data_IF_862440421657
#
_entry.id   IF_862440421657
#
_cell.length_a   1.000
_cell.length_b   1.000
_cell.length_c   1.000
_cell.angle_alpha   90.00
_cell.angle_beta   90.00
_cell.angle_gamma   90.00
#
_symmetry.space_group_name_H-M   'P 1'
#
loop_
_entity.id
_entity.type
_entity.pdbx_description
1 polymer ?
#
# COMPACT_ATOMS: atom_id res chain seq x y z
N UNK A 1 -15.81 16.88 -13.37
CA UNK A 1 -15.35 16.06 -12.31
C UNK A 1 -13.87 16.38 -11.89
N UNK A 2 -14.08 16.47 -10.45
CA UNK A 2 -12.31 16.95 -9.90
C UNK A 2 -11.67 16.01 -9.66
N UNK A 3 -10.41 16.68 -9.47
CA UNK A 3 -9.10 15.60 -9.37
C UNK A 3 -9.31 14.78 -8.44
N UNK A 4 -8.94 12.91 -8.77
CA UNK A 4 -9.27 12.65 -7.41
C UNK A 4 -8.13 12.55 -5.88
N UNK A 5 -9.41 12.92 -4.90
CA UNK A 5 -9.12 13.29 -3.65
C UNK A 5 -7.65 13.00 -3.10
N UNK A 6 -7.06 12.04 -3.36
CA UNK A 6 -5.95 11.98 -3.13
C UNK A 6 -4.36 11.55 -4.35
N UNK A 7 -3.33 12.51 -4.45
CA UNK A 7 -1.98 12.12 -5.29
C UNK A 7 -0.96 10.83 -4.94
N UNK A 8 -2.13 9.50 -4.96
CA UNK A 8 -1.59 8.54 -4.89
C UNK A 8 -0.91 7.83 -6.02
N UNK A 9 -0.66 8.57 -7.44
CA UNK A 9 -0.07 7.84 -8.53
C UNK A 9 1.50 7.58 -7.67
N UNK A 10 2.41 8.43 -7.62
CA UNK A 10 3.82 8.27 -6.99
C UNK A 10 3.74 7.84 -5.52
N UNK A 11 2.88 7.61 -5.02
CA UNK A 11 2.74 6.72 -3.88
C UNK A 11 2.82 5.51 -3.43
N UNK A 12 1.91 4.62 -4.51
CA UNK A 12 1.96 3.52 -4.04
C UNK A 12 2.40 2.68 -5.53
N UNK A 13 2.89 1.35 -5.20
CA UNK A 13 3.75 0.73 -6.13
C UNK A 13 3.08 -0.83 -5.59
N UNK A 14 2.76 -1.83 -6.57
CA UNK A 14 2.37 -2.95 -6.23
C UNK A 14 2.09 -4.24 -7.80
N UNK A 15 2.40 -5.16 -7.25
CA UNK A 15 1.71 -6.58 -7.71
C UNK A 15 1.22 -7.44 -7.59
N UNK A 16 0.12 -7.67 -8.09
CA UNK A 16 -0.59 -8.90 -7.69
C UNK A 16 -1.55 -9.48 -8.90
N UNK A 17 -0.95 -10.83 -8.57
CA UNK A 17 -1.74 -11.95 -9.65
C UNK A 17 -2.03 -13.12 -8.48
N UNK A 18 -3.38 -13.85 -8.22
CA UNK A 18 -3.96 -14.24 -7.37
C UNK A 18 -2.97 -15.77 -7.29
N UNK A 19 -2.51 -16.38 -6.53
CA UNK A 19 -2.10 -17.25 -6.51
C UNK A 19 -0.73 -17.42 -6.63
N UNK A 20 -0.12 -16.22 -7.14
CA UNK A 20 1.41 -16.00 -7.94
C UNK A 20 2.64 -15.34 -6.95
N UNK A 21 1.85 -13.78 -6.99
CA UNK A 21 2.55 -13.13 -6.01
C UNK A 21 1.99 -11.97 -5.72
N UNK A 22 1.63 -11.45 -4.74
CA UNK A 22 1.07 -10.45 -4.18
C UNK A 22 1.88 -9.21 -3.05
N UNK A 23 1.76 -8.13 -3.82
CA UNK A 23 1.97 -7.20 -2.59
C UNK A 23 2.30 -5.85 -3.27
N UNK A 24 2.38 -4.38 -1.81
CA UNK A 24 1.90 -3.30 -1.94
C UNK A 24 2.86 -3.06 -1.70
N UNK A 25 3.46 -1.81 -2.04
CA UNK A 25 4.58 -0.89 -1.40
C UNK A 25 4.07 0.70 -0.96
N UNK A 26 3.55 1.19 -0.15
CA UNK A 26 3.02 2.49 0.32
C UNK A 26 4.32 3.51 0.60
N UNK A 27 4.90 3.89 -0.65
CA UNK A 27 6.02 5.12 -0.32
C UNK A 27 5.67 5.89 0.83
N UNK A 28 4.76 6.64 1.10
CA UNK A 28 4.36 7.73 2.53
C UNK A 28 5.01 6.87 3.75
N UNK A 29 4.82 6.36 3.96
CA UNK A 29 4.54 5.26 5.05
C UNK A 29 5.65 4.31 5.19
N UNK A 30 6.28 4.56 4.23
CA UNK A 30 7.70 3.54 3.67
C UNK A 30 7.31 1.77 4.51
N UNK A 31 5.95 1.37 4.13
CA UNK A 31 5.28 0.02 4.17
C UNK A 31 5.22 -0.30 3.44
N UNK A 32 5.49 -1.60 3.60
CA UNK A 32 5.79 -2.76 2.23
C UNK A 32 4.11 -4.00 2.92
N UNK A 33 2.94 -3.98 2.27
CA UNK A 33 1.82 -5.10 2.93
C UNK A 33 2.11 -5.91 2.14
N UNK A 34 2.21 -7.62 1.82
CA UNK A 34 2.49 -8.60 2.16
C UNK A 34 3.94 -8.63 1.06
N UNK A 35 4.69 -9.80 0.23
CA UNK A 35 5.62 -9.63 0.16
C UNK A 35 6.10 -10.91 -0.64
N UNK A 36 4.85 -11.45 -1.93
CA UNK A 36 5.47 -12.44 -2.47
C UNK A 36 6.46 -12.11 -3.63
N UNK A 37 6.77 -12.74 -4.59
CA UNK A 37 7.94 -12.77 -5.26
C UNK A 37 8.37 -11.97 -5.90
N UNK A 38 9.25 -11.50 -6.72
CA UNK A 38 9.51 -10.32 -7.49
C UNK A 38 9.67 -9.23 -6.77
N UNK A 39 9.18 -8.89 -5.67
CA UNK A 39 9.11 -7.62 -4.86
C UNK A 39 10.53 -6.62 -5.21
N UNK A 40 11.67 -7.74 -4.53
CA UNK A 40 13.15 -6.76 -5.17
C UNK A 40 13.65 -6.68 -6.42
N UNK A 41 13.56 -7.80 -7.27
CA UNK A 41 13.59 -6.85 -8.58
C UNK A 41 12.56 -6.29 -9.41
N UNK A 42 11.69 -5.84 -8.71
CA UNK A 42 10.13 -4.64 -9.34
C UNK A 42 10.75 -3.33 -8.44
N UNK A 43 10.97 -3.59 -7.46
CA UNK A 43 11.48 -2.54 -6.46
C UNK A 43 12.90 -1.77 -6.44
N UNK A 44 13.93 -2.58 -7.12
CA UNK A 44 15.45 -2.21 -7.01
C UNK A 44 15.66 -1.37 -5.80
N UNK A 45 16.27 -0.61 -5.93
CA UNK A 45 17.02 0.23 -4.83
C UNK A 45 15.94 0.91 -3.59
N UNK A 46 14.47 1.16 -4.47
CA UNK A 46 13.55 1.10 -3.52
C UNK A 46 13.46 0.34 -2.33
N UNK A 47 13.76 -0.53 -2.45
CA UNK A 47 13.44 -1.74 -1.22
C UNK A 47 14.27 -1.33 -0.12
N UNK A 48 14.84 -0.09 0.30
CA UNK A 48 15.84 0.22 1.40
C UNK A 48 15.10 1.60 1.89
N UNK A 49 13.98 2.01 1.19
CA UNK A 49 13.21 2.49 1.61
C UNK A 49 12.11 1.82 2.89
N UNK A 50 11.85 0.59 2.58
CA UNK A 50 11.07 -0.26 3.52
C UNK A 50 11.15 -0.06 5.32
N UNK A 51 10.41 0.48 5.75
CA UNK A 51 10.56 0.17 7.16
C UNK A 51 9.86 -0.39 7.72
N UNK A 52 8.56 -1.43 7.62
CA UNK A 52 7.70 -2.01 7.95
C UNK A 52 7.18 -2.60 6.98
N UNK A 53 7.01 -4.10 6.94
CA UNK A 53 6.51 -4.68 6.48
C UNK A 53 5.13 -5.74 7.14
N UNK A 54 3.98 -5.46 6.56
CA UNK A 54 2.97 -5.94 7.17
C UNK A 54 2.43 -7.29 6.68
N UNK A 55 2.60 -8.13 6.59
CA UNK A 55 2.13 -9.80 5.92
C UNK A 55 0.87 -9.91 6.53
N UNK A 56 -0.40 -10.32 5.61
CA UNK A 56 -1.74 -10.37 5.77
C UNK A 56 -2.27 -11.87 6.13
N UNK A 57 -1.25 -12.91 5.81
CA UNK A 57 -1.36 -14.34 6.06
C UNK A 57 0.20 -14.89 5.32
N UNK A 58 -0.03 -16.16 5.42
CA UNK A 58 1.51 -17.04 5.48
C UNK A 58 1.47 -17.99 4.12
N UNK A 59 0.08 -17.91 2.93
CA UNK A 59 0.60 -17.84 1.23
C UNK A 59 1.88 -17.55 0.86
N UNK A 60 2.39 -18.59 0.35
CA UNK A 60 3.57 -18.38 -0.63
C UNK A 60 3.65 -17.21 -1.28
N UNK A 61 2.42 -16.77 -2.27
CA UNK A 61 2.50 -15.75 -3.08
C UNK A 61 2.57 -14.39 -2.16
N UNK A 62 2.05 -14.26 -0.82
CA UNK A 62 2.21 -13.36 0.08
C UNK A 62 3.52 -13.20 1.13
N UNK A 63 4.68 -14.01 0.91
CA UNK A 63 5.90 -14.07 1.59
C UNK A 63 6.56 -14.69 0.91
N UNK A 64 7.06 -15.35 -0.02
CA UNK A 64 8.08 -16.02 -0.73
C UNK A 64 9.17 -14.45 -0.87
N UNK A 65 8.75 -13.85 -1.22
CA UNK A 65 9.57 -12.71 -1.79
C UNK A 65 10.89 -11.77 -0.33
N UNK A 66 10.25 -12.50 0.83
CA UNK A 66 10.74 -12.16 2.08
C UNK A 66 12.20 -12.65 1.46
N UNK A 67 12.88 -13.59 1.68
CA UNK A 67 14.15 -13.99 1.19
C UNK A 67 14.88 -13.26 0.69
N UNK A 68 14.61 -12.85 -0.44
CA UNK A 68 15.20 -11.81 -0.98
C UNK A 68 15.26 -10.21 -0.92
N UNK A 69 14.18 -9.67 -0.35
CA UNK A 69 14.27 -8.49 0.77
C UNK A 69 15.06 -8.16 1.68
N UNK A 70 15.55 -9.60 2.67
CA UNK A 70 16.34 -9.19 3.47
C UNK A 70 17.67 -9.59 2.84
N UNK A 71 17.82 -10.62 1.74
CA UNK A 71 19.31 -10.70 1.25
C UNK A 71 19.43 -9.16 0.48
N UNK A 72 19.01 -8.72 -0.70
CA UNK A 72 19.26 -7.43 -0.84
C UNK A 72 19.44 -5.95 0.22
N UNK A 73 18.91 -6.04 1.33
CA UNK A 73 19.28 -5.09 1.76
C UNK A 73 20.24 -5.32 2.81
N UNK A 74 20.49 -6.19 3.26
CA UNK A 74 21.82 -6.73 3.82
C UNK A 74 22.91 -6.14 3.16
N UNK A 75 22.86 -7.07 1.64
CA UNK A 75 24.40 -6.83 0.91
C UNK A 75 24.53 -5.85 -0.36
N UNK A 76 23.21 -5.02 0.27
CA UNK A 76 23.39 -3.73 -1.15
C UNK A 76 23.73 -2.68 -0.38
N UNK A 77 24.34 -1.56 -0.89
CA UNK A 77 24.68 -0.21 -0.57
C UNK A 77 24.02 0.34 -0.23
N UNK A 78 23.00 0.29 0.48
CA UNK A 78 21.62 1.10 0.50
C UNK A 78 21.78 1.47 2.38
N UNK A 79 20.75 1.63 2.30
CA UNK A 79 20.85 2.48 4.26
C UNK A 79 20.47 0.83 4.85
N UNK A 80 21.46 0.58 5.09
CA UNK A 80 21.86 -0.63 6.50
C UNK A 80 21.81 0.01 7.85
N UNK A 81 21.84 0.96 8.23
CA UNK A 81 22.08 1.22 9.69
C UNK A 81 20.20 1.44 10.40
N UNK A 82 18.91 1.31 9.47
CA UNK A 82 17.41 1.22 9.86
C UNK A 82 17.03 0.09 9.99
N UNK A 83 16.09 -0.08 11.30
CA UNK A 83 16.01 -1.18 11.17
C UNK A 83 14.54 -1.42 10.12
N UNK A 84 14.56 -2.84 10.15
CA UNK A 84 13.09 -3.49 9.69
C UNK A 84 12.43 -3.98 10.27
N UNK A 85 11.36 -3.68 10.59
CA UNK A 85 9.98 -4.50 11.17
C UNK A 85 8.99 -5.22 10.27
N UNK A 86 9.19 -6.36 10.62
CA UNK A 86 7.68 -7.88 9.97
C UNK A 86 6.77 -8.28 10.77
N UNK A 87 5.51 -7.29 10.74
CA UNK A 87 4.52 -7.80 11.70
C UNK A 87 3.53 -9.05 10.62
N UNK A 88 3.08 -9.74 11.38
CA UNK A 88 2.72 -10.96 10.74
C UNK A 88 1.63 -11.75 11.83
N UNK A 89 0.79 -12.55 11.62
CA UNK A 89 0.03 -12.99 12.24
C UNK A 89 0.48 -14.02 13.40
N UNK A 90 -0.14 -13.98 14.24
CA UNK A 90 0.89 -14.89 15.22
C UNK A 90 0.66 -16.20 15.06
N UNK A 91 1.16 -16.83 15.25
CA UNK A 91 0.98 -18.64 15.07
C UNK A 91 0.91 -19.18 13.71
N UNK A 92 1.88 -18.17 12.96
CA UNK A 92 1.37 -18.79 11.45
C UNK A 92 2.94 -19.45 11.17
N UNK A 93 2.64 -20.73 10.79
CA UNK A 93 3.79 -21.54 11.02
C UNK A 93 4.73 -21.35 9.57
N UNK A 94 4.03 -20.82 8.28
CA UNK A 94 5.12 -20.77 6.93
C UNK A 94 5.73 -19.68 7.36
N UNK A 95 5.21 -18.05 7.98
CA UNK A 95 5.70 -17.35 8.59
C UNK A 95 7.28 -17.59 9.26
N UNK A 96 6.46 -18.24 10.18
CA UNK A 96 7.89 -18.50 11.51
C UNK A 96 9.09 -19.54 10.38
N UNK A 97 8.85 -20.10 9.42
CA UNK A 97 9.33 -21.49 9.06
C UNK A 97 10.48 -20.24 8.48
N UNK A 98 9.86 -19.28 7.67
CA UNK A 98 10.81 -18.20 6.34
C UNK A 98 11.83 -17.80 7.50
N UNK A 99 10.84 -17.39 8.33
CA UNK A 99 12.38 -16.45 9.89
C UNK A 99 13.39 -17.17 10.06
N UNK A 100 12.84 -18.16 10.25
CA UNK A 100 13.84 -19.51 11.13
C UNK A 100 15.20 -19.76 9.99
N UNK A 101 14.81 -19.82 8.54
CA UNK A 101 15.27 -20.14 7.89
C UNK A 101 16.27 -18.13 7.75
N UNK A 102 15.93 -17.34 7.61
CA UNK A 102 16.55 -16.37 7.27
C UNK A 102 17.78 -16.25 8.62
N UNK A 103 17.01 -16.44 9.53
CA UNK A 103 18.20 -16.43 11.31
C UNK A 103 19.26 -17.10 11.13
N UNK A 104 18.99 -18.46 10.48
CA UNK A 104 20.24 -19.70 9.99
C UNK A 104 20.85 -19.46 9.00
N UNK A 105 20.20 -18.92 7.93
CA UNK A 105 21.08 -18.57 6.49
C UNK A 105 21.88 -17.23 6.72
N UNK A 106 21.14 -16.16 7.31
CA UNK A 106 21.97 -14.56 7.34
C UNK A 106 22.20 -14.49 8.82
N UNK A 107 23.55 -15.07 9.75
CA UNK A 107 23.85 -14.77 11.19
C UNK A 107 24.18 -13.29 11.23
N UNK A 108 24.58 -12.67 10.15
CA UNK A 108 25.26 -11.33 10.29
C UNK A 108 24.40 -10.14 9.56
N UNK A 109 23.15 -9.17 10.07
CA UNK A 109 22.49 -8.58 9.50
C UNK A 109 23.35 -7.30 9.67
N UNK A 110 23.36 -6.52 8.53
CA UNK A 110 23.85 -5.31 8.49
C UNK A 110 23.14 -4.37 8.99
N UNK A 111 21.63 -4.82 9.33
CA UNK A 111 20.82 -3.96 9.96
C UNK A 111 19.76 -4.50 10.70
N UNK A 112 19.07 -3.70 11.89
CA UNK A 112 18.56 -4.20 12.80
C UNK A 112 17.08 -5.19 12.01
N UNK A 113 16.67 -6.39 12.14
CA UNK A 113 15.12 -7.34 11.86
C UNK A 113 14.68 -7.09 12.71
N UNK A 114 13.14 -6.63 13.23
CA UNK A 114 12.19 -7.05 14.14
C UNK A 114 11.16 -8.15 13.90
N UNK A 115 10.94 -9.78 14.53
CA UNK A 115 9.71 -9.87 14.00
C UNK A 115 8.83 -9.44 14.80
N UNK A 116 7.96 -9.46 14.76
CA UNK A 116 6.81 -8.86 15.17
C UNK A 116 5.07 -9.20 15.14
N UNK A 117 4.80 -10.50 16.02
CA UNK A 117 3.46 -11.21 15.64
C UNK A 117 2.72 -10.57 16.13
N UNK A 118 1.46 -10.32 15.64
CA UNK A 118 0.24 -9.34 15.83
C UNK A 118 -0.95 -10.19 16.26
N UNK A 119 -2.19 -9.57 16.38
CA UNK A 119 -3.31 -10.40 16.47
C UNK A 119 -4.38 -9.23 15.37
N UNK A 120 -5.66 -9.38 15.57
CA UNK A 120 -6.63 -8.92 15.00
C UNK A 120 -6.81 -7.74 16.30
N UNK A 121 -7.43 -6.32 16.29
CA UNK A 121 -7.91 -5.63 16.68
C UNK A 121 -6.65 -4.65 17.37
N UNK A 122 -5.93 -4.54 17.43
CA UNK A 122 -4.26 -4.51 18.03
C UNK A 122 -3.81 -3.34 16.81
N UNK A 123 -3.64 -1.86 17.84
CA UNK A 123 -2.92 -0.69 17.18
C UNK A 123 -1.34 -0.76 16.83
N UNK A 124 -1.01 -0.55 16.31
CA UNK A 124 0.50 -0.62 15.50
C UNK A 124 0.73 1.14 15.45
N UNK A 125 1.97 1.69 16.48
CA UNK A 125 1.97 3.12 15.87
C UNK A 125 3.04 3.24 15.06
N UNK A 126 3.01 4.00 14.06
CA UNK A 126 3.86 3.82 12.75
C UNK A 126 5.01 4.74 12.83
N UNK A 127 4.65 5.68 13.52
CA UNK A 127 5.45 7.46 14.11
C UNK A 127 5.55 7.90 15.10
N UNK A 128 6.79 8.11 15.87
CA UNK A 128 6.99 8.47 17.10
C UNK A 128 7.05 9.44 17.21
N UNK A 129 6.47 10.26 16.21
CA UNK A 129 6.16 11.78 15.98
C UNK A 129 5.20 12.28 16.21
N UNK A 130 4.54 12.02 17.46
CA UNK A 130 3.06 12.61 18.26
C UNK A 130 1.78 11.25 18.22
N UNK A 131 2.45 10.52 17.53
CA UNK A 131 1.32 9.41 18.29
C UNK A 131 -0.01 9.62 17.16
N UNK A 132 0.13 10.42 16.35
CA UNK A 132 -1.65 10.89 15.65
C UNK A 132 -1.48 9.89 14.65
N UNK A 133 -0.49 8.78 14.10
CA UNK A 133 -1.07 7.62 13.31
C UNK A 133 -0.61 6.15 13.36
N UNK A 134 -1.32 5.52 13.13
CA UNK A 134 -1.23 3.71 13.81
C UNK A 134 -1.94 3.53 12.58
N UNK A 135 -1.63 1.85 12.77
CA UNK A 135 -2.03 0.39 12.15
C UNK A 135 -2.67 0.02 12.94
N UNK A 136 -3.99 -0.48 12.87
CA UNK A 136 -4.97 -0.48 13.22
C UNK A 136 -5.20 -2.17 12.55
N UNK A 137 -5.02 -3.35 12.96
CA UNK A 137 -5.47 -4.77 12.80
C UNK A 137 -6.75 -4.89 12.39
N UNK A 138 -7.04 -5.71 11.67
CA UNK A 138 -8.79 -6.62 11.87
C UNK A 138 -8.82 -7.89 11.26
N UNK A 139 -9.71 -9.12 11.88
CA UNK A 139 -9.41 -9.98 11.44
C UNK A 139 -10.36 -10.35 9.73
N UNK A 140 -9.69 -11.08 8.40
CA UNK A 140 -10.26 -11.37 7.24
C UNK A 140 -10.34 -12.69 7.72
N UNK A 141 -11.68 -13.19 6.30
CA UNK A 141 -12.20 -14.50 6.16
C UNK A 141 -11.39 -15.34 4.66
N UNK A 142 -10.21 -16.17 5.35
CA UNK A 142 -9.48 -16.04 4.38
C UNK A 142 -9.32 -18.12 4.65
N UNK A 143 -8.77 -18.09 5.63
CA UNK A 143 -8.60 -19.50 6.05
C UNK A 143 -9.33 -20.13 7.42
N UNK A 144 -9.93 -20.89 7.65
CA UNK A 144 -10.05 -21.52 8.73
C UNK A 144 -9.33 -21.46 10.23
N UNK A 145 -7.94 -22.15 9.42
CA UNK A 145 -7.05 -23.26 9.92
C UNK A 145 -6.03 -22.02 10.68
N UNK A 146 -5.72 -20.89 10.47
CA UNK A 146 -4.73 -19.51 10.25
C UNK A 146 -5.13 -18.48 10.38
N UNK A 147 -5.04 -17.29 11.45
CA UNK A 147 -5.34 -16.08 11.05
C UNK A 147 -4.71 -15.27 9.96
N UNK A 148 -5.67 -14.59 9.34
CA UNK A 148 -5.80 -13.63 8.21
C UNK A 148 -6.01 -12.40 8.95
N UNK A 149 -5.07 -11.32 8.41
CA UNK A 149 -5.57 -9.93 8.95
C UNK A 149 -5.61 -8.88 7.93
N UNK A 150 -6.63 -7.94 7.97
CA UNK A 150 -6.50 -7.09 7.06
C UNK A 150 -5.72 -5.28 7.91
N UNK A 151 -5.50 -4.53 7.01
CA UNK A 151 -4.49 -3.27 8.12
C UNK A 151 -5.33 -1.99 7.39
N UNK A 152 -5.53 -1.42 8.60
CA UNK A 152 -5.99 -0.05 8.29
C UNK A 152 -4.83 0.89 9.08
N UNK A 153 -4.67 1.79 7.93
CA UNK A 153 -3.85 2.67 8.56
C UNK A 153 -4.70 4.25 9.23
N UNK A 154 -4.96 4.59 10.54
CA UNK A 154 -5.42 5.25 10.72
C UNK A 154 -4.94 6.87 10.89
N UNK A 155 -5.39 7.69 10.91
CA UNK A 155 -4.84 9.30 11.26
C UNK A 155 -6.19 10.11 12.57
N UNK A 156 -5.69 10.16 13.60
CA UNK A 156 -6.15 10.78 14.69
C UNK A 156 -6.08 12.40 13.87
N UNK A 157 -7.53 13.12 13.49
CA UNK A 157 -7.98 14.04 13.41
C UNK A 157 -8.67 15.13 14.40
N UNK A 158 -8.57 16.17 14.30
CA UNK A 158 -9.76 16.92 15.25
C UNK A 158 -10.30 17.89 13.96
N UNK A 159 -11.36 17.63 13.90
CA UNK A 159 -12.77 18.90 13.35
C UNK A 159 -13.83 19.66 14.03
N UNK A 160 -13.95 21.10 13.61
CA UNK A 160 -14.46 21.89 14.39
C UNK A 160 -16.03 21.10 14.29
N UNK A 161 -16.61 21.42 15.64
CA UNK A 161 -17.96 20.98 16.49
C UNK A 161 -18.89 21.40 15.23
N UNK A 162 -19.89 20.74 15.00
CA UNK A 162 -20.96 21.24 14.33
C UNK A 162 -21.63 23.05 14.22
N UNK A 163 -22.23 23.12 16.10
CA UNK A 163 -21.49 24.15 16.10
C UNK A 163 -20.83 25.84 15.57
N UNK A 164 -19.83 25.10 15.25
CA UNK A 164 -18.68 26.19 14.73
C UNK A 164 -17.92 25.94 13.27
N UNK A 165 -19.10 25.01 12.52
CA UNK A 165 -18.29 24.71 11.38
C UNK A 165 -18.56 25.82 10.78
N UNK A 166 -19.87 26.59 10.44
CA UNK A 166 -20.20 27.60 9.75
C UNK A 166 -19.96 29.26 10.29
N UNK A 167 -18.98 29.15 11.31
CA UNK A 167 -19.25 30.56 11.90
C UNK A 167 -17.98 31.01 11.38
N UNK A 168 -18.08 32.17 11.30
CA UNK A 168 -16.66 33.45 11.13
C UNK A 168 -15.59 33.25 11.86
N UNK A 169 -14.12 32.83 11.11
CA UNK A 169 -13.12 32.57 11.93
C UNK A 169 -12.60 33.46 13.24
N UNK A 170 -13.13 34.93 13.22
CA UNK A 170 -12.99 35.45 14.32
C UNK A 170 -13.82 34.83 16.00
N UNK A 171 -15.11 34.68 15.60
CA UNK A 171 -16.17 33.91 16.50
C UNK A 171 -15.25 32.52 16.54
N UNK A 172 -14.71 31.74 15.59
CA UNK A 172 -14.07 30.54 16.37
C UNK A 172 -12.70 30.79 17.16
N UNK A 173 -12.07 31.56 17.12
CA UNK A 173 -10.92 32.14 17.37
C UNK A 173 -11.20 32.71 19.23
N UNK A 174 -12.08 33.57 19.01
CA UNK A 174 -12.80 34.06 20.48
C UNK A 174 -13.16 32.65 21.54
N UNK A 175 -14.24 31.60 20.31
CA UNK A 175 -14.05 30.58 21.30
C UNK A 175 -13.25 29.55 21.69
N UNK A 176 -12.16 29.95 20.97
CA UNK A 176 -11.22 29.28 21.31
C UNK A 176 -10.53 29.68 22.74
N UNK A 177 -10.44 30.78 22.77
CA UNK A 177 -9.93 31.32 23.39
C UNK A 177 -10.64 31.17 25.04
N UNK A 178 -11.81 32.11 24.86
CA UNK A 178 -12.48 31.92 26.25
C UNK A 178 -12.32 30.39 26.59
N UNK A 179 -13.02 29.14 25.81
CA UNK A 179 -13.39 27.52 26.07
C UNK A 179 -12.63 26.94 26.09
N UNK A 180 -11.29 27.32 25.68
CA UNK A 180 -10.40 25.90 25.28
C UNK A 180 -10.50 25.66 23.89
N UNK A 181 -9.33 25.09 23.36
CA UNK A 181 -9.77 24.65 21.71
C UNK A 181 -10.57 23.13 22.39
N UNK A 182 -10.86 22.48 23.03
CA UNK A 182 -10.79 21.07 23.15
C UNK A 182 -12.75 21.57 23.11
N UNK A 183 -13.20 22.67 23.61
CA UNK A 183 -14.82 22.59 23.76
C UNK A 183 -15.38 23.07 21.75
N UNK A 184 -14.21 23.49 21.63
CA UNK A 184 -14.43 23.91 19.77
C UNK A 184 -14.64 22.80 18.89
N UNK A 185 -13.40 21.91 19.20
CA UNK A 185 -13.10 20.86 18.30
C UNK A 185 -13.59 19.54 18.78
N UNK A 186 -13.59 18.81 18.17
CA UNK A 186 -14.15 17.50 18.19
C UNK A 186 -12.88 15.79 17.46
N UNK A 187 -12.26 15.61 18.29
CA UNK A 187 -11.46 14.43 17.71
C UNK A 187 -11.70 13.64 17.22
N UNK A 188 -11.20 12.69 16.11
CA UNK A 188 -12.22 11.60 15.59
C UNK A 188 -11.17 10.58 14.59
N UNK A 189 -11.45 9.49 14.09
CA UNK A 189 -10.52 8.82 13.64
C UNK A 189 -10.74 8.46 11.90
N UNK A 190 -9.54 9.25 11.28
CA UNK A 190 -9.90 8.59 10.14
C UNK A 190 -8.77 7.48 9.80
N UNK A 191 -9.75 6.67 8.78
CA UNK A 191 -9.13 5.59 7.80
C UNK A 191 -8.90 6.03 6.69
N UNK A 192 -7.36 6.79 6.65
CA UNK A 192 -6.93 6.57 5.42
C UNK A 192 -6.29 6.08 4.34
N UNK A 193 -6.21 5.08 4.51
CA UNK A 193 -5.76 3.41 3.48
C UNK A 193 -6.04 2.05 4.01
N UNK A 194 -7.11 1.11 3.72
CA UNK A 194 -7.09 0.05 3.92
C UNK A 194 -6.20 -1.06 3.25
N UNK A 195 -5.57 -1.93 3.68
CA UNK A 195 -5.17 -3.14 2.73
C UNK A 195 -5.76 -4.76 3.10
N UNK A 196 -6.65 -5.00 2.44
CA UNK A 196 -7.83 -6.23 2.63
C UNK A 196 -7.04 -7.21 3.00
N UNK A 197 -5.44 -7.60 2.25
CA UNK A 197 -5.38 -8.67 2.03
C UNK A 197 -6.29 -9.65 1.07
N UNK A 198 -6.07 -11.32 1.39
CA UNK A 198 -7.18 -12.20 0.86
C UNK A 198 -8.16 -12.13 1.77
N UNK A 199 -9.35 -12.44 1.61
CA UNK A 199 -10.51 -12.77 2.04
C UNK A 199 -11.98 -12.95 1.22
N UNK A 200 -13.05 -13.41 2.00
CA UNK A 200 -14.44 -13.02 1.68
C UNK A 200 -14.44 -11.58 1.73
N UNK A 201 -15.86 -11.39 1.56
CA UNK A 201 -16.47 -9.80 1.79
C UNK A 201 -15.95 -9.32 3.14
N UNK A 202 -15.44 -8.43 2.84
CA UNK A 202 -14.39 -8.03 3.92
C UNK A 202 -15.47 -6.52 4.88
N UNK A 203 -15.94 -6.90 6.21
CA UNK A 203 -17.19 -6.29 6.85
C UNK A 203 -17.19 -5.07 6.70
N UNK A 204 -18.47 -4.07 6.49
CA UNK A 204 -18.94 -3.14 6.15
C UNK A 204 -18.05 -1.61 7.31
N UNK A 205 -18.24 -2.71 8.49
CA UNK A 205 -17.73 -1.88 9.83
C UNK A 205 -16.02 -1.88 9.71
N UNK A 206 -15.88 -3.03 9.35
CA UNK A 206 -14.26 -2.92 9.59
C UNK A 206 -13.23 -1.65 8.76
N UNK A 207 -13.79 -1.06 7.69
CA UNK A 207 -13.63 -0.25 6.77
C UNK A 207 -14.09 1.07 6.64
N UNK A 208 -15.14 1.60 7.53
CA UNK A 208 -16.45 2.26 7.42
C UNK A 208 -14.95 3.62 7.05
N UNK A 209 -15.90 4.41 6.14
CA UNK A 209 -15.24 5.67 5.57
C UNK A 209 -14.13 5.77 4.66
N UNK A 210 -13.68 4.11 4.83
CA UNK A 210 -12.26 4.88 4.62
C UNK A 210 -12.12 5.29 3.30
N UNK A 211 -10.62 6.48 3.52
CA UNK A 211 -10.41 6.94 1.70
C UNK A 211 -10.03 6.64 0.68
N UNK A 212 -9.33 5.16 1.14
CA UNK A 212 -8.67 4.27 0.27
C UNK A 212 -8.90 2.78 0.40
N UNK A 213 -9.11 1.69 -0.12
CA UNK A 213 -9.69 0.59 0.20
C UNK A 213 -8.97 0.01 -0.68
N UNK A 214 -7.90 -1.05 -0.30
CA UNK A 214 -7.83 -2.19 -1.41
C UNK A 214 -8.28 -3.86 -0.90
N UNK A 215 -9.29 -4.45 -1.76
CA UNK A 215 -9.92 -5.15 -1.73
C UNK A 215 -9.81 -6.46 -3.05
N UNK A 216 -9.35 -7.88 -1.72
CA UNK A 216 -8.99 -8.58 -3.32
C UNK A 216 -10.42 -8.52 -3.91
N UNK A 217 -10.29 -8.94 -5.42
CA UNK A 217 -11.54 -9.35 -6.16
C UNK A 217 -10.76 -10.59 -7.30
N UNK A 218 -10.77 -11.64 -6.38
CA UNK A 218 -10.23 -12.92 -6.84
C UNK A 218 -11.12 -13.69 -8.47
N UNK A 219 -12.63 -13.38 -7.83
CA UNK A 219 -13.77 -13.57 -9.04
C UNK A 219 -14.80 -12.43 -9.63
N UNK A 220 -14.63 -12.41 -10.93
CA UNK A 220 -15.92 -11.14 -11.35
C UNK A 220 -17.43 -12.07 -11.08
N UNK A 221 -17.34 -13.31 -11.14
CA UNK A 221 -18.78 -13.87 -11.51
C UNK A 221 -18.53 -14.89 -9.94
N UNK A 222 -19.72 -15.13 -9.79
CA UNK A 222 -20.16 -16.21 -8.37
C UNK A 222 -19.79 -17.83 -9.18
N UNK A 223 -20.06 -17.95 -10.47
CA UNK A 223 -19.85 -19.77 -11.07
C UNK A 223 -17.90 -19.50 -11.48
N UNK A 224 -17.22 -18.82 -11.12
CA UNK A 224 -16.03 -18.72 -11.30
C UNK A 224 -15.27 -19.92 -10.52
N UNK A 225 -16.04 -19.50 -8.95
CA UNK A 225 -15.96 -20.34 -8.00
C UNK A 225 -15.54 -21.86 -8.01
N UNK A 226 -15.01 -22.35 -9.24
CA UNK A 226 -15.03 -24.01 -9.50
C UNK A 226 -15.21 -24.72 -8.38
N UNK A 227 -14.22 -24.22 -7.46
CA UNK A 227 -13.93 -25.21 -6.12
C UNK A 227 -14.68 -24.78 -4.96
N UNK A 228 -15.59 -24.18 -5.11
CA UNK A 228 -16.56 -23.63 -4.54
C UNK A 228 -15.35 -23.42 -2.60
N UNK A 229 -14.51 -22.96 -2.77
CA UNK A 229 -13.65 -22.80 -1.59
C UNK A 229 -14.27 -21.84 -0.17
N UNK A 230 -14.67 -21.00 -1.14
CA UNK A 230 -15.56 -19.86 -0.76
C UNK A 230 -14.64 -19.09 0.17
N UNK A 231 -13.01 -18.98 -0.27
CA UNK A 231 -12.34 -18.15 0.67
C UNK A 231 -11.79 -16.85 -0.07
N UNK A 232 -12.35 -16.52 -0.97
CA UNK A 232 -12.27 -15.25 -1.60
C UNK A 232 -13.56 -14.37 -2.12
N UNK A 233 -13.17 -12.97 -2.33
CA UNK A 233 -14.19 -12.35 -2.94
C UNK A 233 -14.73 -12.03 -4.58
N UNK A 234 -16.06 -11.99 -4.74
CA UNK A 234 -16.82 -11.76 -6.02
C UNK A 234 -17.41 -10.32 -6.04
N UNK A 235 -17.00 -9.34 -7.51
CA UNK A 235 -17.04 -8.61 -7.96
C UNK A 235 -17.94 -7.31 -7.28
N UNK A 236 -19.26 -8.11 -7.42
CA UNK A 236 -20.25 -7.36 -7.02
C UNK A 236 -20.70 -7.69 -5.75
N UNK A 237 -19.94 -8.51 -4.74
CA UNK A 237 -20.22 -8.61 -2.93
C UNK A 237 -19.21 -7.36 -3.09
N UNK A 238 -17.65 -7.31 -3.18
CA UNK A 238 -16.89 -6.36 -3.13
C UNK A 238 -17.59 -4.82 -3.77
N UNK A 239 -17.98 -4.34 -4.58
CA UNK A 239 -18.54 -2.97 -4.36
C UNK A 239 -20.10 -2.79 -3.74
N UNK A 240 -20.69 -4.14 -3.19
CA UNK A 240 -21.66 -3.91 -2.46
C UNK A 240 -21.30 -3.36 -1.18
N UNK A 241 -19.69 -4.11 -0.38
CA UNK A 241 -19.30 -3.97 0.51
C UNK A 241 -18.26 -2.08 0.47
N UNK A 242 -18.03 -1.61 -0.15
CA UNK A 242 -17.38 -0.67 -0.91
C UNK A 242 -18.60 0.47 -0.72
N UNK A 243 -19.70 0.13 -1.13
CA UNK A 243 -21.03 0.91 -0.99
C UNK A 243 -21.09 1.37 0.57
N UNK A 244 -21.24 0.34 1.17
CA UNK A 244 -22.14 0.05 2.57
C UNK A 244 -21.47 0.34 3.61
N UNK A 245 -19.61 0.20 3.04
CA UNK A 245 -18.89 1.13 4.05
C UNK A 245 -18.45 2.67 3.75
N UNK A 246 -18.95 3.27 2.73
CA UNK A 246 -18.97 4.45 2.08
C UNK A 246 -17.33 4.83 1.95
N UNK A 247 -16.50 3.83 1.25
CA UNK A 247 -15.66 4.66 0.80
C UNK A 247 -15.20 5.24 -0.07
N UNK A 248 -14.11 5.90 -0.24
CA UNK A 248 -13.65 7.31 -0.98
C UNK A 248 -13.25 6.53 -2.39
N UNK A 249 -12.31 5.79 -2.47
CA UNK A 249 -11.96 4.79 -3.43
C UNK A 249 -11.88 3.40 -3.19
N UNK A 250 -12.17 2.51 -4.19
CA UNK A 250 -11.77 1.17 -4.04
C UNK A 250 -11.32 1.05 -5.02
N UNK A 251 -10.13 0.22 -4.91
CA UNK A 251 -8.88 0.07 -5.82
C UNK A 251 -9.22 -2.04 -5.59
N UNK A 252 -9.58 -2.41 -7.00
CA UNK A 252 -9.28 -4.11 -6.91
C UNK A 252 -7.96 -4.93 -6.83
N UNK A 253 -7.55 -5.59 -6.17
CA UNK A 253 -6.67 -6.70 -6.56
C UNK A 253 -6.95 -8.12 -6.38
N UNK A 254 -5.58 -9.03 -6.15
CA UNK A 254 -5.57 -10.03 -6.41
C UNK A 254 -6.83 -10.81 -7.13
N UNK A 255 -6.68 -10.51 -8.69
CA UNK A 255 -7.51 -11.19 -9.55
C UNK A 255 -6.67 -12.25 -9.99
N UNK A 256 -7.50 -13.06 -10.41
CA UNK A 256 -7.01 -14.45 -11.02
C UNK A 256 -6.98 -14.19 -12.22
N UNK A 257 -5.90 -15.30 -12.87
CA UNK A 257 -5.61 -15.43 -14.28
C UNK A 257 -6.10 -15.64 -15.31
N UNK A 258 -7.68 -15.92 -14.80
CA UNK A 258 -8.28 -16.40 -15.92
C UNK A 258 -9.08 -15.18 -17.02
N UNK A 259 -9.09 -13.60 -16.11
CA UNK A 259 -9.15 -12.52 -16.77
C UNK A 259 -8.54 -11.44 -17.37
N UNK A 260 -8.69 -11.86 -18.83
CA UNK A 260 -7.58 -10.42 -19.55
C UNK A 260 -8.23 -9.51 -19.04
N UNK A 261 -7.18 -8.14 -18.83
CA UNK A 261 -7.61 -6.68 -18.54
C UNK A 261 -8.92 -6.49 -19.39
N UNK A 262 -8.96 -6.61 -20.29
CA UNK A 262 -10.68 -5.98 -21.10
C UNK A 262 -11.72 -6.78 -20.58
N UNK A 263 -11.42 -7.68 -19.98
CA UNK A 263 -12.46 -8.59 -19.16
C UNK A 263 -13.04 -8.15 -18.07
N UNK A 264 -11.96 -7.82 -17.51
CA UNK A 264 -11.91 -7.06 -15.79
C UNK A 264 -12.34 -5.73 -16.10
N UNK A 265 -12.19 -5.04 -17.00
CA UNK A 265 -12.67 -3.77 -17.26
C UNK A 265 -14.17 -3.50 -17.48
N UNK A 266 -14.77 -5.25 -18.50
CA UNK A 266 -15.56 -4.74 -18.91
C UNK A 266 -16.48 -5.22 -17.66
N UNK A 267 -16.42 -6.02 -17.24
CA UNK A 267 -17.08 -6.42 -15.86
C UNK A 267 -17.29 -5.05 -14.87
N UNK A 268 -16.24 -4.60 -14.45
CA UNK A 268 -16.18 -3.41 -14.12
C UNK A 268 -17.40 -2.20 -14.67
N UNK A 269 -17.30 -2.02 -15.56
CA UNK A 269 -18.06 -1.26 -16.53
C UNK A 269 -19.57 -1.51 -16.37
N UNK A 270 -19.94 -3.08 -16.18
CA UNK A 270 -21.37 -3.14 -16.35
C UNK A 270 -21.75 -3.39 -15.26
N UNK A 271 -21.12 -3.81 -14.19
CA UNK A 271 -21.57 -3.76 -12.40
C UNK A 271 -21.97 -2.65 -12.10
N UNK A 272 -20.93 -1.52 -12.24
CA UNK A 272 -21.11 -0.02 -12.02
C UNK A 272 -22.25 1.00 -12.72
N UNK A 273 -22.88 0.14 -14.08
CA UNK A 273 -23.91 1.21 -14.85
C UNK A 273 -25.47 0.42 -14.07
N UNK A 274 -25.13 -0.77 -13.35
CA UNK A 274 -26.36 -0.81 -12.39
C UNK A 274 -26.38 -0.48 -11.19
N UNK A 275 -25.56 0.83 -10.49
CA UNK A 275 -25.42 0.83 -9.32
C UNK A 275 -25.09 2.74 -9.42
N UNK A 276 -25.45 3.10 -8.17
CA UNK A 276 -25.39 4.28 -8.37
C UNK A 276 -23.83 5.07 -7.46
N UNK A 277 -23.03 5.56 -7.96
CA UNK A 277 -21.31 5.47 -8.03
C UNK A 277 -21.25 6.59 -6.36
N UNK A 278 -20.90 6.61 -5.24
CA UNK A 278 -20.60 7.32 -4.58
C UNK A 278 -18.89 7.35 -4.21
N UNK A 279 -18.66 6.31 -4.87
CA UNK A 279 -16.54 6.04 -5.47
C UNK A 279 -16.37 6.18 -6.06
N UNK A 280 -14.65 6.57 -5.97
CA UNK A 280 -13.60 6.05 -7.62
C UNK A 280 -13.60 4.70 -7.44
N UNK A 281 -13.14 4.03 -8.83
CA UNK A 281 -12.79 2.90 -8.70
C UNK A 281 -11.61 2.37 -9.26
N UNK A 282 -10.75 1.59 -9.33
CA UNK A 282 -9.12 1.52 -9.69
C UNK A 282 -8.99 -0.24 -9.45
N UNK A 283 -8.24 -0.57 -10.37
CA UNK A 283 -7.83 -2.02 -10.23
C UNK A 283 -6.21 -2.01 -10.73
N UNK A 284 -5.31 -3.02 -9.90
CA UNK A 284 -4.29 -3.13 -10.01
C UNK A 284 -4.14 -5.10 -10.97
N UNK A 285 -3.43 -4.54 -12.10
CA UNK A 285 -3.48 -5.35 -12.93
C UNK A 285 -2.31 -6.18 -13.36
N UNK A 286 -1.71 -7.38 -12.58
CA UNK A 286 -0.07 -6.89 -12.49
C UNK A 286 0.62 -5.72 -11.65
N UNK A 287 1.73 -5.09 -12.73
CA UNK A 287 2.11 -4.17 -11.70
C UNK A 287 1.33 -2.98 -12.26
N UNK A 288 0.51 -2.37 -13.09
CA UNK A 288 0.10 -1.67 -13.58
C UNK A 288 -1.24 -1.73 -12.64
N UNK A 289 -1.73 -0.22 -12.59
CA UNK A 289 -3.10 0.46 -12.09
C UNK A 289 -4.27 1.03 -12.73
N UNK A 290 -4.51 0.80 -13.01
CA UNK A 290 -5.92 1.46 -14.13
C UNK A 290 -7.07 1.98 -13.49
N UNK A 291 -7.72 2.98 -13.99
CA UNK A 291 -8.76 3.83 -13.71
C UNK A 291 -9.93 3.81 -14.58
N UNK A 292 -11.29 3.91 -13.92
CA UNK A 292 -12.33 4.31 -15.59
C UNK A 292 -12.55 5.25 -15.67
N UNK A 293 -12.17 6.17 -15.15
CA UNK A 293 -11.91 7.65 -15.85
C UNK A 293 -10.17 8.19 -16.56
N UNK A 294 -9.64 6.94 -16.62
CA UNK A 294 -8.27 7.18 -17.23
C UNK A 294 -7.77 5.81 -18.24
N UNK A 295 -8.54 5.53 -19.50
CA UNK A 295 -7.97 3.84 -19.96
C UNK A 295 -6.55 3.61 -20.41
N UNK A 296 -5.66 4.47 -20.37
CA UNK A 296 -4.20 4.26 -20.53
C UNK A 296 -3.41 3.54 -19.56
N UNK A 297 -4.47 3.16 -18.36
CA UNK A 297 -3.51 3.00 -17.10
C UNK A 297 -2.17 4.07 -16.93
N UNK A 298 -2.03 3.70 -15.66
CA UNK A 298 -0.55 4.37 -15.29
C UNK A 298 0.44 3.03 -14.69
N UNK A 299 1.86 2.97 -14.93
CA UNK A 299 2.96 1.74 -14.28
C UNK A 299 3.50 3.53 -13.50
N UNK A 300 3.55 3.55 -12.29
CA UNK A 300 4.58 4.51 -11.23
C UNK A 300 5.55 4.27 -12.36
N UNK A 301 6.12 5.29 -13.34
CA UNK A 301 6.98 5.55 -13.82
C UNK A 301 8.30 5.66 -13.00
N UNK A 302 9.78 4.73 -13.68
CA UNK A 302 10.53 5.44 -13.06
C UNK A 302 10.80 6.90 -13.39
N UNK A 303 11.21 7.72 -12.79
CA UNK A 303 11.43 9.19 -12.64
C UNK A 303 12.71 8.93 -13.39
N UNK A 304 12.40 9.34 -14.83
CA UNK A 304 13.64 9.20 -15.67
C UNK A 304 14.80 10.70 -14.68
N UNK A 305 15.29 10.66 -14.31
CA UNK A 305 16.45 11.72 -13.55
C UNK A 305 16.62 12.37 -14.66
N UNK A 306 16.33 13.97 -14.26
CA UNK A 306 16.49 14.81 -15.73
C UNK A 306 17.56 15.04 -15.81
N UNK A 307 18.29 14.55 -17.09
CA UNK A 307 19.47 14.81 -17.75
C UNK A 307 18.97 16.19 -17.68
N UNK A 308 19.73 17.20 -16.67
CA UNK A 308 19.82 18.05 -17.27
C UNK A 308 21.39 18.69 -18.23
N UNK A 309 20.39 18.15 -19.37
CA UNK A 309 21.72 18.85 -20.44
C UNK A 309 21.88 20.21 -21.01
N UNK A 310 22.66 20.67 -19.86
CA UNK A 310 23.23 21.99 -19.82
C UNK A 310 23.69 21.79 -21.33
N UNK A 311 23.21 22.40 -22.60
CA UNK A 311 23.94 22.52 -23.47
C UNK A 311 23.55 24.61 -23.51
N UNK A 312 24.38 25.01 -22.76
CA UNK A 312 24.91 26.48 -23.12
C UNK A 312 26.01 26.40 -24.13
N UNK A 313 26.06 26.87 -25.07
CA UNK A 313 26.69 27.06 -25.99
C UNK A 313 27.23 27.94 -25.44
N UNK A 314 28.73 28.52 -25.30
CA UNK A 314 29.77 29.45 -25.33
C UNK A 314 30.81 29.10 -25.76
N UNK A 315 30.93 29.88 -26.73
CA UNK A 315 32.55 29.99 -27.84
C UNK A 315 33.49 30.46 -26.65
N UNK A 316 34.46 29.71 -27.09
CA UNK A 316 36.29 29.87 -26.43
C UNK A 316 36.99 29.76 -27.42
N UNK A 317 37.74 31.47 -27.91
CA UNK A 317 38.24 31.16 -28.92
C UNK A 317 39.75 30.57 -28.47
N UNK A 318 40.60 30.34 -29.50
CA UNK A 318 41.53 29.42 -29.40
C UNK A 318 42.66 30.31 -28.73
N UNK A 319 43.72 29.67 -27.99
CA UNK A 319 45.15 29.68 -28.03
C UNK A 319 46.00 28.38 -28.28
N UNK A 320 46.94 28.41 -29.47
CA UNK A 320 48.31 27.37 -29.40
C UNK A 320 49.19 27.78 -28.45
N UNK A 321 49.76 26.84 -27.96
CA UNK A 321 50.80 26.56 -27.64
C UNK A 321 51.76 25.24 -27.40
N UNK A 322 52.71 24.61 -27.95
CA UNK A 322 53.44 23.78 -28.22
C UNK A 322 53.70 23.13 -26.62
N UNK A 323 54.28 21.93 -26.33
CA UNK A 323 55.26 21.20 -26.32
C UNK A 323 55.35 19.61 -25.38
N UNK A 324 55.11 18.74 -26.06
CA UNK A 324 56.20 17.48 -25.78
C UNK A 324 56.46 17.17 -23.85
N UNK A 325 56.08 15.86 -23.72
CA UNK A 325 56.17 14.86 -22.59
C UNK A 325 55.62 13.56 -22.75
N UNK A 326 56.29 12.34 -22.57
CA UNK A 326 56.00 11.07 -22.13
C UNK A 326 56.05 11.25 -20.80
N UNK A 327 55.73 10.22 -19.79
CA UNK A 327 55.89 9.22 -19.40
C UNK A 327 54.70 8.47 -18.67
N UNK A 328 55.23 7.08 -18.58
CA UNK A 328 53.96 6.02 -17.75
C UNK A 328 54.23 5.98 -16.23
N UNK A 329 52.91 5.60 -16.05
CA UNK A 329 52.41 4.53 -15.30
C UNK A 329 50.96 4.32 -14.89
#
# INVERSE_FOLDING_TARGET
MGKPPFPLQDQLRGFSRALFSTWLYHRRFNILFDAGEGISTALLNRVFGIRKVFLSHGHADHIAGLINLVNIRNLGAGDQTTELEIYYPRNNALIEMVRDYLLRTQSELSFPLAWRPVEADQNVVLDGRRGKTFLKTFRTQHSQRQLSLGFNIVEARCRLRPEFKDQPQQMINEAIWKNGKEKVVERFEQIVFTYGGDSRPISPTSISQSLFLCHECTYLNQGDDERNFHQHSVLDEVLDVAGAAEVKTLMLFHLSLRYSHEEVRGALVNALRRRKRGFHVVFLYGDRFYSLDRPSGWCSAPDSEGENEGNGEGEAPRDSEERSGEVML
#
